data_IF_845160546582
#
_entry.id   IF_845160546582
#
_cell.length_a   1.000
_cell.length_b   1.000
_cell.length_c   1.000
_cell.angle_alpha   90.00
_cell.angle_beta   90.00
_cell.angle_gamma   90.00
#
_symmetry.space_group_name_H-M   'P 1'
#
loop_
_entity.id
_entity.type
_entity.pdbx_description
1 polymer ?
#
# COMPACT_ATOMS: atom_id res chain seq x y z
N UNK A 1 3.95 8.85 -3.50
CA UNK A 1 2.80 7.90 -4.23
C UNK A 1 3.42 6.92 -3.99
N UNK A 2 2.17 6.00 -5.13
CA UNK A 2 3.29 4.40 -4.99
C UNK A 2 2.65 4.78 -6.82
N UNK A 3 3.41 4.17 -7.64
CA UNK A 3 4.45 4.66 -8.67
C UNK A 3 4.77 3.03 -9.49
N UNK A 4 4.24 2.89 -10.64
CA UNK A 4 4.29 2.12 -11.89
C UNK A 4 5.65 2.23 -13.01
N UNK A 5 6.06 1.29 -13.31
CA UNK A 5 7.62 1.34 -14.18
C UNK A 5 6.63 2.01 -15.36
N UNK A 6 5.86 1.56 -15.56
CA UNK A 6 4.79 1.92 -17.09
C UNK A 6 3.41 1.35 -16.69
N UNK A 7 2.62 1.88 -17.93
CA UNK A 7 0.91 1.51 -17.87
C UNK A 7 0.57 0.06 -17.99
N UNK A 8 1.47 -0.98 -18.51
CA UNK A 8 1.57 -1.97 -18.70
C UNK A 8 1.30 -3.25 -17.39
N UNK A 9 1.13 -2.40 -16.66
CA UNK A 9 0.47 -3.11 -15.35
C UNK A 9 -1.35 -2.96 -15.23
N UNK A 10 -1.83 -2.32 -16.31
CA UNK A 10 -3.42 -2.60 -16.61
C UNK A 10 -3.42 -3.80 -17.46
N UNK A 11 -2.38 -4.01 -18.31
CA UNK A 11 -2.74 -5.81 -18.90
C UNK A 11 -2.44 -6.77 -18.16
N UNK A 12 -2.34 -6.70 -16.92
CA UNK A 12 -2.35 -7.49 -15.96
C UNK A 12 -3.76 -7.57 -15.15
N UNK A 13 -4.63 -6.28 -15.96
CA UNK A 13 -5.93 -6.26 -15.16
C UNK A 13 -7.22 -7.12 -16.06
N UNK A 14 -6.89 -7.74 -16.76
CA UNK A 14 -7.72 -8.15 -18.06
C UNK A 14 -8.51 -9.36 -17.24
N UNK A 15 -9.39 -9.32 -17.27
CA UNK A 15 -10.43 -10.60 -16.46
C UNK A 15 -9.92 -12.43 -16.90
N UNK A 16 -9.33 -12.56 -18.17
CA UNK A 16 -8.97 -13.49 -18.96
C UNK A 16 -7.76 -13.86 -18.51
N UNK A 17 -6.84 -13.02 -17.53
CA UNK A 17 -5.68 -13.01 -17.25
C UNK A 17 -5.35 -13.41 -15.84
N UNK A 18 -6.44 -12.50 -15.80
CA UNK A 18 -6.90 -13.12 -13.79
C UNK A 18 -7.47 -14.42 -13.45
N UNK A 19 -8.12 -14.99 -14.29
CA UNK A 19 -8.60 -16.19 -14.22
C UNK A 19 -7.55 -17.49 -14.60
N UNK A 20 -6.69 -16.88 -15.90
CA UNK A 20 -5.45 -17.65 -15.99
C UNK A 20 -4.10 -17.80 -14.71
N UNK A 21 -4.14 -18.87 -14.21
CA UNK A 21 -3.35 -18.95 -12.89
C UNK A 21 -1.77 -19.87 -13.12
N UNK A 22 -1.68 -18.82 -14.40
CA UNK A 22 -0.19 -19.20 -14.67
C UNK A 22 0.84 -18.35 -14.76
N UNK A 23 1.92 -19.07 -14.77
CA UNK A 23 3.23 -18.09 -14.74
C UNK A 23 3.23 -16.94 -15.32
N UNK A 24 2.28 -16.51 -16.61
CA UNK A 24 2.66 -15.43 -17.57
C UNK A 24 1.56 -14.31 -16.85
N UNK A 25 0.77 -14.60 -16.23
CA UNK A 25 -0.02 -13.42 -15.32
C UNK A 25 0.57 -12.88 -14.52
N UNK A 26 1.89 -13.47 -13.61
CA UNK A 26 3.22 -12.69 -13.40
C UNK A 26 4.13 -12.25 -13.82
N UNK A 27 4.65 -12.19 -15.48
CA UNK A 27 5.10 -12.09 -16.41
C UNK A 27 5.25 -10.71 -16.47
N UNK A 28 4.86 -9.63 -16.18
CA UNK A 28 4.94 -8.25 -16.37
C UNK A 28 6.03 -7.74 -15.32
N UNK A 29 6.74 -6.73 -16.24
CA UNK A 29 7.73 -5.66 -15.78
C UNK A 29 7.36 -4.58 -15.27
N UNK A 30 6.15 -4.26 -14.80
CA UNK A 30 5.74 -3.16 -14.24
C UNK A 30 5.60 -2.81 -12.83
N UNK A 31 6.53 -3.07 -11.95
CA UNK A 31 6.31 -3.18 -10.78
C UNK A 31 5.98 -2.28 -9.39
N UNK A 32 4.84 -2.19 -8.87
CA UNK A 32 4.43 -0.73 -8.12
C UNK A 32 5.87 -0.68 -7.22
N UNK A 33 5.72 0.57 -6.69
CA UNK A 33 6.65 1.17 -5.71
C UNK A 33 6.76 2.07 -5.23
N UNK A 34 6.91 2.15 -3.38
CA UNK A 34 6.40 3.70 -2.91
C UNK A 34 7.76 4.32 -2.89
N UNK A 35 7.81 5.75 -3.69
CA UNK A 35 8.19 6.56 -3.61
C UNK A 35 8.30 7.74 -3.19
N UNK A 36 8.82 8.83 -2.64
CA UNK A 36 8.59 10.25 -2.39
C UNK A 36 9.26 11.32 -3.04
N UNK A 37 8.01 12.04 -3.65
CA UNK A 37 8.97 13.53 -4.51
C UNK A 37 8.79 14.80 -3.50
N UNK A 38 9.94 15.58 -3.65
CA UNK A 38 10.29 16.80 -2.67
C UNK A 38 10.62 17.60 -3.81
N UNK A 39 9.35 18.34 -3.77
CA UNK A 39 9.11 19.89 -4.44
C UNK A 39 8.99 21.05 -3.56
N UNK A 40 10.28 21.64 -3.34
CA UNK A 40 10.95 22.67 -3.17
C UNK A 40 9.87 24.05 -3.20
N UNK A 41 9.54 24.76 -2.05
CA UNK A 41 8.64 25.83 -2.51
C UNK A 41 9.33 27.04 -2.53
N UNK A 42 10.69 27.04 -2.55
CA UNK A 42 12.02 28.55 -3.07
C UNK A 42 12.06 27.09 -4.39
N UNK A 43 12.52 28.22 -5.32
CA UNK A 43 12.32 27.44 -6.35
C UNK A 43 13.24 28.45 -7.73
N UNK A 44 13.76 29.45 -7.40
CA UNK A 44 14.21 30.47 -7.87
C UNK A 44 16.09 30.22 -8.52
N UNK A 45 16.56 29.42 -7.56
CA UNK A 45 18.08 29.18 -7.94
C UNK A 45 18.14 28.15 -9.10
N UNK A 46 19.12 28.08 -9.48
CA UNK A 46 19.74 27.26 -11.23
C UNK A 46 20.72 26.68 -11.00
N UNK A 47 20.48 24.99 -11.10
CA UNK A 47 21.91 23.89 -11.14
C UNK A 47 22.17 23.37 -9.78
N UNK A 48 21.74 23.70 -8.54
CA UNK A 48 22.00 23.32 -7.16
C UNK A 48 20.36 22.50 -7.13
N UNK A 49 20.47 21.85 -6.08
CA UNK A 49 19.66 20.92 -5.40
C UNK A 49 18.91 21.96 -4.46
N UNK A 50 17.67 22.61 -4.72
CA UNK A 50 16.82 23.02 -3.77
C UNK A 50 16.13 22.72 -2.57
N UNK A 51 16.94 21.10 -2.85
CA UNK A 51 16.16 20.22 -1.25
C UNK A 51 17.22 20.59 -0.40
N UNK A 52 18.40 21.15 -0.88
CA UNK A 52 19.50 21.27 0.13
C UNK A 52 20.18 20.05 0.83
N UNK A 53 19.91 19.08 0.12
CA UNK A 53 20.06 17.66 0.95
C UNK A 53 19.57 16.79 2.00
N UNK A 54 18.73 17.44 2.69
CA UNK A 54 17.79 17.38 3.78
C UNK A 54 16.89 15.96 3.57
N UNK A 55 17.00 15.74 2.74
CA UNK A 55 15.84 14.60 1.96
C UNK A 55 16.47 13.19 1.37
N UNK A 56 17.69 13.17 1.82
CA UNK A 56 18.41 11.84 1.56
C UNK A 56 18.64 11.64 -0.08
N UNK A 57 18.18 10.80 -0.81
CA UNK A 57 17.89 10.55 -1.94
C UNK A 57 17.30 11.81 -2.84
N UNK A 58 16.25 12.18 -2.57
CA UNK A 58 15.61 13.19 -3.26
C UNK A 58 15.93 14.21 -3.65
N UNK A 59 16.02 14.65 -4.86
CA UNK A 59 16.23 15.60 -5.25
C UNK A 59 15.74 16.81 -6.37
N UNK A 60 15.68 18.10 -6.28
CA UNK A 60 14.83 18.94 -7.31
C UNK A 60 16.07 19.54 -7.48
N UNK A 61 16.30 19.70 -8.90
CA UNK A 61 17.28 20.66 -9.75
C UNK A 61 16.89 21.48 -11.13
N UNK A 62 16.34 22.73 -10.88
CA UNK A 62 15.82 23.39 -11.80
C UNK A 62 17.05 23.99 -12.89
N UNK A 63 16.08 23.63 -14.19
CA UNK A 63 17.07 23.69 -15.73
C UNK A 63 15.90 24.54 -16.20
N UNK A 64 16.18 25.92 -16.54
CA UNK A 64 15.26 26.96 -17.20
C UNK A 64 13.92 27.02 -16.48
N UNK A 65 13.35 26.58 -17.27
CA UNK A 65 11.87 26.72 -16.43
C UNK A 65 11.16 25.25 -15.54
N UNK A 66 12.02 24.47 -15.78
CA UNK A 66 11.41 23.01 -15.12
C UNK A 66 12.48 22.95 -13.93
N UNK A 67 11.86 22.28 -13.53
CA UNK A 67 12.73 21.30 -12.14
C UNK A 67 12.45 19.79 -12.08
N UNK A 68 13.49 19.68 -12.62
CA UNK A 68 13.96 18.12 -12.61
C UNK A 68 14.05 17.23 -11.21
N UNK A 69 13.19 16.69 -10.39
CA UNK A 69 13.31 15.80 -9.63
C UNK A 69 13.28 14.43 -9.15
N UNK A 70 14.24 14.23 -8.81
CA UNK A 70 13.98 12.89 -8.36
C UNK A 70 13.44 12.17 -7.28
N UNK A 71 13.14 11.54 -7.03
CA UNK A 71 12.21 10.54 -6.05
C UNK A 71 13.74 9.97 -5.06
N UNK A 72 12.92 9.52 -3.64
CA UNK A 72 13.74 8.82 -2.44
C UNK A 72 12.56 7.93 -2.97
N UNK A 73 13.17 6.84 -2.96
CA UNK A 73 12.78 5.39 -2.87
C UNK A 73 12.63 4.54 -1.63
N UNK A 74 11.72 4.36 -1.11
CA UNK A 74 11.31 3.90 0.20
C UNK A 74 11.50 2.73 0.59
N UNK A 75 10.69 1.69 -0.38
CA UNK A 75 11.23 0.14 -0.14
C UNK A 75 11.54 -0.11 -1.22
N UNK A 76 12.40 -1.15 -1.58
CA UNK A 76 13.13 -1.87 -2.13
C UNK A 76 11.98 -2.88 -2.85
N UNK A 77 11.35 -3.36 -2.00
CA UNK A 77 10.03 -4.29 -2.43
C UNK A 77 8.83 -3.62 -3.30
N UNK A 78 8.20 -4.42 -4.20
CA UNK A 78 7.76 -4.47 -5.01
C UNK A 78 6.01 -4.82 -5.25
N UNK A 79 5.18 -4.60 -5.65
CA UNK A 79 3.65 -5.30 -5.85
C UNK A 79 2.56 -5.19 -4.64
N UNK A 80 3.08 -3.57 -3.94
CA UNK A 80 2.14 -3.26 -2.86
C UNK A 80 1.20 -2.43 -3.45
N UNK A 81 0.56 -2.38 -3.00
CA UNK A 81 -0.93 -1.38 -3.69
C UNK A 81 -2.09 -0.51 -2.65
N UNK A 82 -2.00 0.40 -3.14
CA UNK A 82 -3.82 0.74 -1.96
C UNK A 82 -3.02 1.40 -0.49
N UNK A 83 -2.15 2.53 -0.95
CA UNK A 83 -1.55 3.00 0.49
C UNK A 83 -2.93 3.74 1.31
N UNK A 84 -2.87 3.59 2.38
CA UNK A 84 -3.50 4.02 3.25
C UNK A 84 -2.48 4.64 4.56
N UNK A 85 -3.35 5.69 5.18
CA UNK A 85 -2.37 6.76 6.54
C UNK A 85 -3.53 6.07 7.19
N UNK A 86 -3.34 7.16 8.47
CA UNK A 86 -4.22 7.34 9.71
C UNK A 86 -4.86 8.41 9.11
N UNK A 87 -6.27 8.57 9.15
CA UNK A 87 -6.83 9.63 8.34
C UNK A 87 -6.81 11.26 9.20
N UNK A 88 -6.27 11.30 10.46
CA UNK A 88 -6.13 12.55 11.33
C UNK A 88 -5.00 13.05 10.34
N UNK A 89 -3.76 12.48 10.03
CA UNK A 89 -2.32 12.83 9.27
C UNK A 89 -2.74 13.24 7.24
N UNK A 90 -3.53 13.09 7.19
CA UNK A 90 -3.86 13.84 5.74
C UNK A 90 -3.38 15.31 5.85
N UNK A 91 -2.31 15.22 4.92
CA UNK A 91 -1.59 16.90 4.13
C UNK A 91 -0.89 17.14 6.11
N UNK A 92 -0.50 16.47 6.14
CA UNK A 92 -0.01 16.50 7.43
C UNK A 92 1.52 15.94 7.33
N UNK A 93 2.96 15.85 7.98
CA UNK A 93 3.55 14.74 8.37
C UNK A 93 3.93 13.95 8.80
N UNK A 94 3.88 12.47 8.59
CA UNK A 94 3.19 11.38 8.29
C UNK A 94 4.65 9.88 8.49
N UNK A 95 4.41 9.55 9.52
CA UNK A 95 5.34 8.41 10.05
C UNK A 95 5.23 6.58 9.43
N UNK A 96 4.25 6.38 8.98
CA UNK A 96 3.12 5.32 8.45
C UNK A 96 2.53 5.11 7.48
N UNK A 97 2.75 4.19 6.41
CA UNK A 97 1.80 3.82 5.57
C UNK A 97 1.15 2.18 5.30
N UNK A 98 0.22 1.83 5.17
CA UNK A 98 -0.33 0.47 5.00
C UNK A 98 -0.64 0.01 3.43
N UNK A 99 -0.72 -0.95 3.40
CA UNK A 99 -0.36 -1.64 1.87
C UNK A 99 -1.19 -2.64 1.40
N UNK A 100 -1.25 -3.12 0.58
CA UNK A 100 -1.95 -4.65 0.30
C UNK A 100 -0.80 -5.27 -1.01
N UNK A 101 -0.32 -6.90 -0.75
CA UNK A 101 -0.25 -7.01 -1.55
C UNK A 101 -1.80 -7.10 -2.54
N UNK A 102 -1.87 -6.87 -3.81
CA UNK A 102 -2.54 -6.42 -5.11
C UNK A 102 -1.71 -7.43 -6.19
N UNK A 103 -2.45 -7.53 -7.19
CA UNK A 103 -2.32 -8.07 -8.65
C UNK A 103 -0.99 -8.66 -8.80
N UNK A 104 -0.13 -7.64 -8.32
CA UNK A 104 1.74 -7.83 -8.54
C UNK A 104 2.67 -8.92 -7.53
N UNK A 105 1.43 -8.16 -6.49
CA UNK A 105 1.36 -8.80 -4.85
C UNK A 105 1.20 -10.32 -4.77
N UNK A 106 0.41 -10.73 -5.37
CA UNK A 106 -0.16 -12.27 -5.45
C UNK A 106 0.62 -13.13 -6.19
N UNK A 107 1.99 -12.54 -6.75
CA UNK A 107 2.72 -13.62 -6.72
C UNK A 107 3.43 -14.14 -5.76
N UNK A 108 3.61 -15.24 -5.50
CA UNK A 108 4.02 -16.22 -4.28
C UNK A 108 5.52 -15.67 -3.88
N UNK A 109 6.25 -15.13 -5.04
CA UNK A 109 7.73 -14.91 -4.54
C UNK A 109 7.97 -13.70 -4.33
N UNK A 110 6.50 -12.53 -4.22
CA UNK A 110 6.58 -11.39 -3.49
C UNK A 110 6.38 -11.20 -2.45
N UNK A 111 7.30 -10.10 -1.44
CA UNK A 111 7.24 -10.03 -0.23
C UNK A 111 5.60 -10.01 0.35
N UNK A 112 5.28 -8.88 -0.63
CA UNK A 112 3.57 -8.51 -0.04
C UNK A 112 2.48 -9.41 -0.71
N UNK A 113 3.00 -10.89 -0.82
CA UNK A 113 1.89 -11.95 -1.48
C UNK A 113 0.85 -11.85 -0.19
N UNK A 114 -0.07 -11.75 -0.62
CA UNK A 114 -1.55 -12.22 0.12
C UNK A 114 -1.19 -11.49 1.97
N UNK A 115 -0.64 -10.65 1.81
CA UNK A 115 -0.43 -9.52 3.01
C UNK A 115 -0.88 -8.12 3.13
N UNK A 116 -1.20 -7.71 4.35
CA UNK A 116 -1.22 -6.42 4.90
C UNK A 116 0.35 -6.04 5.69
N UNK A 117 0.81 -4.87 4.48
CA UNK A 117 1.82 -4.37 5.53
C UNK A 117 1.68 -2.61 5.93
N UNK A 118 2.63 -2.63 6.96
CA UNK A 118 2.99 -1.54 7.56
C UNK A 118 4.16 -1.27 6.97
N UNK A 119 4.66 0.17 6.87
CA UNK A 119 5.62 0.49 6.44
C UNK A 119 5.75 1.67 7.04
N UNK A 120 6.97 2.03 7.77
CA UNK A 120 8.17 3.44 7.99
C UNK A 120 8.40 3.85 6.99
N UNK A 121 7.97 5.44 6.67
CA UNK A 121 7.95 5.61 5.05
C UNK A 121 9.27 6.46 5.58
N UNK A 122 9.81 6.90 6.72
CA UNK A 122 11.25 7.30 6.74
C UNK A 122 12.80 6.25 6.74
N UNK A 123 12.36 5.39 7.38
CA UNK A 123 13.34 4.22 7.26
C UNK A 123 13.05 3.34 6.49
N UNK A 124 11.75 2.89 6.04
CA UNK A 124 11.29 2.08 4.58
C UNK A 124 11.45 0.46 5.99
N UNK A 125 11.32 0.31 6.86
CA UNK A 125 11.14 -0.79 7.64
C UNK A 125 9.49 -1.14 7.65
N UNK A 126 9.36 -2.40 7.43
CA UNK A 126 8.18 -3.54 7.52
C UNK A 126 7.56 -4.12 8.25
N UNK A 127 6.33 -4.01 8.64
CA UNK A 127 5.73 -4.86 9.72
C UNK A 127 4.42 -5.57 8.80
N UNK A 128 4.61 -7.17 8.94
CA UNK A 128 3.65 -7.58 7.80
C UNK A 128 2.45 -8.61 8.32
N UNK A 129 1.13 -8.42 8.33
CA UNK A 129 0.63 -9.62 8.55
C UNK A 129 -0.04 -10.75 7.32
N UNK A 130 0.41 -11.79 7.13
CA UNK A 130 0.01 -12.72 6.13
C UNK A 130 -1.22 -13.28 6.30
N UNK A 131 -1.84 -13.94 5.44
CA UNK A 131 -3.33 -14.29 5.81
C UNK A 131 -2.31 -16.12 5.79
N UNK A 132 -1.47 -16.57 5.12
CA UNK A 132 -0.50 -17.58 5.36
C UNK A 132 -1.42 -19.41 4.73
N UNK A 133 -2.22 -18.68 3.46
CA UNK A 133 -2.86 -19.44 2.70
C UNK A 133 -2.98 -18.64 1.50
N UNK A 134 -2.62 -19.43 0.42
CA UNK A 134 -2.31 -18.96 -0.97
C UNK A 134 -3.49 -18.78 -1.91
N UNK A 135 -4.62 -19.15 -1.27
CA UNK A 135 -6.15 -18.66 -1.90
C UNK A 135 -6.72 -17.74 -1.30
N UNK A 136 -6.18 -17.14 0.15
CA UNK A 136 -6.82 -15.75 0.65
C UNK A 136 -6.03 -14.82 0.31
N UNK A 137 -6.94 -13.74 -0.68
CA UNK A 137 -6.41 -12.54 -1.04
C UNK A 137 -6.95 -11.32 -0.32
N UNK A 138 -6.14 -10.48 0.53
CA UNK A 138 -6.41 -9.23 1.23
C UNK A 138 -7.00 -8.17 0.19
N UNK A 139 -8.48 -7.87 0.58
CA UNK A 139 -8.62 -5.86 -0.92
C UNK A 139 -8.37 -5.08 0.36
N UNK A 140 -8.63 -3.65 -0.55
CA UNK A 140 -8.39 -2.23 -0.06
C UNK A 140 -8.39 -2.77 1.70
N UNK A 141 -7.58 -1.96 2.16
CA UNK A 141 -7.84 -1.43 3.90
C UNK A 141 -8.40 -0.09 4.15
N UNK A 142 -9.00 -0.29 5.41
CA UNK A 142 -9.53 0.79 6.32
C UNK A 142 -9.08 0.68 7.24
N UNK A 143 -7.89 2.40 7.60
CA UNK A 143 -7.33 2.30 8.95
C UNK A 143 -8.98 3.38 10.14
N UNK A 144 -9.10 2.58 11.05
CA UNK A 144 -9.74 3.19 12.11
C UNK A 144 -8.86 3.64 13.38
N UNK A 145 -8.60 5.17 13.38
CA UNK A 145 -8.28 5.81 14.52
C UNK A 145 -8.50 5.16 15.85
N UNK A 146 -7.77 4.76 17.02
CA UNK A 146 -8.61 5.07 18.04
C UNK A 146 -8.97 6.39 18.56
N UNK A 147 -10.23 7.04 19.02
CA UNK A 147 -10.75 7.66 19.90
C UNK A 147 -9.81 8.72 20.97
N UNK A 148 -9.52 7.44 21.33
CA UNK A 148 -8.84 7.83 22.66
C UNK A 148 -6.94 7.80 22.37
N UNK A 149 -6.61 6.80 20.94
CA UNK A 149 -5.42 7.06 20.44
C UNK A 149 -4.59 8.26 20.41
N UNK A 150 -3.29 8.26 20.99
CA UNK A 150 -2.09 9.26 21.30
C UNK A 150 -0.77 8.84 19.86
N UNK A 151 -0.62 8.36 19.22
CA UNK A 151 0.38 7.20 18.39
C UNK A 151 -0.23 7.35 17.05
N UNK A 152 0.37 7.64 16.14
CA UNK A 152 0.10 7.98 14.75
C UNK A 152 -0.72 6.39 14.22
N UNK A 153 0.24 5.35 14.60
CA UNK A 153 -0.28 3.87 14.76
C UNK A 153 -1.64 3.21 16.03
N UNK A 154 -2.09 3.84 16.54
CA UNK A 154 -2.88 3.74 17.03
C UNK A 154 -4.36 3.72 17.05
N UNK A 155 -4.30 2.32 16.22
CA UNK A 155 -5.95 2.06 15.28
C UNK A 155 -6.10 0.87 15.03
N UNK A 156 -7.06 0.33 14.06
CA UNK A 156 -7.40 -0.84 13.86
C UNK A 156 -7.23 -0.70 11.97
N UNK A 157 -6.36 -1.64 11.62
CA UNK A 157 -7.01 -1.87 10.39
C UNK A 157 -7.67 -2.64 9.85
N UNK A 158 -9.02 -2.99 9.06
CA UNK A 158 -10.09 -3.53 8.84
C UNK A 158 -10.30 -4.06 7.32
N UNK A 159 -9.68 -5.11 6.46
CA UNK A 159 -9.67 -5.33 5.10
C UNK A 159 -11.01 -7.10 5.16
N UNK A 160 -11.45 -7.06 3.91
CA UNK A 160 -12.04 -8.07 3.42
C UNK A 160 -11.02 -9.09 3.24
N UNK A 161 -10.87 -10.60 3.34
CA UNK A 161 -10.02 -11.56 2.53
C UNK A 161 -11.02 -12.44 1.85
N UNK A 162 -10.87 -12.17 0.51
CA UNK A 162 -11.35 -13.01 -0.42
C UNK A 162 -10.42 -14.50 -0.83
N UNK A 163 -11.17 -15.86 -0.24
CA UNK A 163 -10.90 -17.36 -0.62
C UNK A 163 -11.22 -17.33 -1.93
N UNK A 164 -10.07 -18.23 -2.58
CA UNK A 164 -10.61 -17.67 -3.93
C UNK A 164 -11.32 -19.54 -4.36
N UNK A 165 -11.05 -20.45 -3.06
CA UNK A 165 -11.05 -22.03 -3.47
C UNK A 165 -12.32 -22.09 -2.65
N UNK A 166 -12.70 -21.55 -1.71
CA UNK A 166 -13.68 -22.05 -1.10
C UNK A 166 -15.00 -20.77 -0.39
N UNK A 167 -16.06 -20.65 -1.32
CA UNK A 167 -17.15 -19.82 -1.03
C UNK A 167 -17.17 -19.29 0.28
N UNK A 168 -17.17 -20.30 1.43
CA UNK A 168 -17.81 -19.93 2.62
C UNK A 168 -16.10 -19.45 3.24
N UNK A 169 -15.56 -19.12 2.90
CA UNK A 169 -13.84 -19.26 3.11
C UNK A 169 -13.80 -17.60 3.13
N UNK A 170 -14.43 -16.47 3.29
CA UNK A 170 -14.06 -14.92 2.85
C UNK A 170 -14.19 -14.55 4.32
N UNK A 171 -13.25 -13.94 4.74
CA UNK A 171 -13.78 -12.94 6.04
C UNK A 171 -13.79 -11.50 6.37
N UNK A 172 -13.86 -10.88 7.13
CA UNK A 172 -13.50 -10.08 7.64
C UNK A 172 -12.15 -10.10 8.55
N UNK A 173 -11.12 -8.96 8.42
CA UNK A 173 -9.90 -9.16 9.45
C UNK A 173 -9.40 -7.69 9.93
N UNK A 174 -9.45 -7.92 11.28
CA UNK A 174 -9.21 -6.78 12.27
C UNK A 174 -7.87 -6.99 12.51
N UNK A 175 -7.05 -5.91 12.35
CA UNK A 175 -5.41 -6.30 12.62
C UNK A 175 -4.92 -4.36 13.69
N UNK A 176 -4.12 -5.14 14.30
CA UNK A 176 -3.73 -3.56 15.61
C UNK A 176 -2.71 -3.56 14.08
N UNK A 177 -3.13 -1.98 14.23
CA UNK A 177 -2.41 -1.15 13.42
C UNK A 177 -0.63 -0.91 13.81
N UNK A 178 -0.50 -0.92 14.95
CA UNK A 178 0.78 -0.87 15.64
C UNK A 178 1.47 -1.97 15.27
N UNK A 179 1.30 -3.18 15.80
CA UNK A 179 2.02 -4.44 15.64
C UNK A 179 1.94 -5.68 14.83
N UNK A 180 1.16 -4.84 13.63
CA UNK A 180 0.31 -6.15 12.96
C UNK A 180 -0.32 -7.43 12.77
N UNK A 181 -0.49 -7.54 14.36
CA UNK A 181 -1.04 -8.88 14.99
C UNK A 181 -2.78 -8.46 14.87
N UNK A 182 -3.31 -10.00 14.45
CA UNK A 182 -4.37 -9.89 14.22
C UNK A 182 -5.04 -9.99 15.60
N UNK A 183 -6.57 -9.39 15.35
CA UNK A 183 -7.65 -9.13 16.72
C UNK A 183 -8.34 -10.34 16.80
N UNK A 184 -8.96 -10.15 15.48
CA UNK A 184 -10.70 -10.91 15.33
C UNK A 184 -10.50 -10.92 14.20
N UNK A 185 -11.79 -12.15 13.40
CA UNK A 185 -12.27 -12.19 12.64
C UNK A 185 -13.77 -12.15 12.64
N UNK A 186 -14.22 -11.60 11.34
CA UNK A 186 -15.67 -12.15 11.06
C UNK A 186 -15.87 -12.78 9.80
N UNK A 187 -16.38 -14.11 10.41
CA UNK A 187 -16.59 -14.79 8.70
C UNK A 187 -17.97 -14.87 7.92
N UNK A 188 -18.12 -15.36 6.91
CA UNK A 188 -19.15 -14.91 6.08
C UNK A 188 -19.62 -16.46 5.48
N UNK A 189 -20.73 -16.55 5.45
CA UNK A 189 -21.29 -17.76 4.43
C UNK A 189 -21.56 -17.72 3.24
N UNK A 190 -20.66 -16.87 2.66
CA UNK A 190 -21.13 -16.25 1.08
C UNK A 190 -19.53 -15.67 0.87
N UNK A 191 -19.84 -15.90 -0.90
CA UNK A 191 -18.49 -15.43 -1.15
C UNK A 191 -18.26 -14.03 -1.16
N UNK A 192 -17.32 -13.33 -0.56
CA UNK A 192 -17.35 -11.94 -1.10
C UNK A 192 -16.50 -11.87 -2.03
N UNK A 193 -16.63 -11.18 -3.44
CA UNK A 193 -15.56 -10.79 -4.72
C UNK A 193 -14.12 -9.63 -3.77
N UNK A 194 -13.37 -9.63 -4.58
CA UNK A 194 -12.43 -9.15 -4.27
C UNK A 194 -13.16 -7.63 -4.63
N UNK A 195 -12.57 -6.40 -3.41
CA UNK A 195 -12.79 -5.68 -3.35
C UNK A 195 -11.74 -4.36 -4.02
N UNK A 196 -11.94 -3.18 -4.53
CA UNK A 196 -10.80 -1.94 -4.73
C UNK A 196 -11.25 -1.37 -3.51
N UNK A 197 -12.23 -0.30 -3.12
CA UNK A 197 -12.47 0.27 -2.49
C UNK A 197 -12.95 0.24 -1.03
N UNK A 198 -13.10 0.82 0.07
CA UNK A 198 -13.01 0.84 1.53
C UNK A 198 -13.13 2.05 2.05
N UNK A 199 -14.38 1.94 2.83
CA UNK A 199 -14.98 3.37 3.82
C UNK A 199 -15.50 2.71 4.81
N UNK A 200 -14.92 3.38 5.86
CA UNK A 200 -15.43 3.15 7.18
C UNK A 200 -16.26 4.94 7.80
N UNK A 201 -17.60 4.47 7.74
CA UNK A 201 -18.63 5.48 8.32
C UNK A 201 -18.81 5.15 9.96
N UNK A 202 -18.19 6.34 11.04
CA UNK A 202 -18.28 6.32 12.22
C UNK A 202 -19.93 6.77 12.82
N UNK A 203 -20.46 5.77 12.93
CA UNK A 203 -21.74 6.72 13.97
C UNK A 203 -21.98 6.43 15.17
N UNK A 204 -21.84 8.02 15.72
CA UNK A 204 -22.18 8.03 17.20
C UNK A 204 -23.68 7.50 17.41
N UNK A 205 -23.09 6.86 18.87
CA UNK A 205 -24.75 6.77 19.49
C UNK A 205 -24.29 7.93 20.43
#
# INVERSE_FOLDING_TARGET
>A
MLTYDGPEVMDSMWVEKLKSSGSDFYGDSSTSRLMRFVLPLNYMDQGIDLNFGQWNEATAIRSNDVINIRPKIITREYGMESPKINPHFNFRRYGYTYVVGWIHGLNPRNSFSNSITKIDVDTGMTKVWKTGDEFEHPSEIVFVPDPSGSCEDDGVIISCVTNSRDRQGSYLVFINACNMREIARANFDEAIPFGAHTHFVQRFF
#
